data_IF_423726510144
#
_entry.id   IF_423726510144
#
_cell.length_a   1.000
_cell.length_b   1.000
_cell.length_c   1.000
_cell.angle_alpha   90.00
_cell.angle_beta   90.00
_cell.angle_gamma   90.00
#
_symmetry.space_group_name_H-M   'P 1'
#
loop_
_entity.id
_entity.type
_entity.pdbx_description
1 polymer ?
#
# COMPACT_ATOMS: atom_id res chain seq x y z
N UNK A 1 -22.54 -14.15 -15.24
CA UNK A 1 -23.00 -13.76 -14.82
C UNK A 1 -22.42 -13.00 -13.51
N UNK A 2 -21.90 -12.37 -12.58
CA UNK A 2 -21.88 -11.42 -11.98
C UNK A 2 -20.80 -10.37 -12.05
N UNK A 3 -21.53 -9.34 -12.57
CA UNK A 3 -21.13 -7.77 -12.77
C UNK A 3 -21.13 -7.59 -11.39
N UNK A 4 -19.63 -6.62 -11.62
CA UNK A 4 -19.02 -6.34 -10.60
C UNK A 4 -19.25 -4.81 -10.72
N UNK A 5 -20.34 -3.96 -10.13
CA UNK A 5 -20.84 -3.01 -10.17
C UNK A 5 -19.31 -1.48 -9.68
N UNK A 6 -18.67 -1.59 -10.76
CA UNK A 6 -18.03 -0.03 -10.95
C UNK A 6 -18.74 1.26 -10.70
N UNK A 7 -18.52 1.49 -9.14
CA UNK A 7 -19.01 2.69 -9.35
C UNK A 7 -18.83 3.85 -9.62
N UNK A 8 -19.56 4.15 -10.43
CA UNK A 8 -19.11 5.31 -11.53
C UNK A 8 -19.57 6.42 -10.57
N UNK A 9 -19.11 7.44 -9.82
CA UNK A 9 -19.58 8.42 -8.68
C UNK A 9 -18.79 9.45 -9.39
N UNK A 10 -19.08 10.13 -10.29
CA UNK A 10 -18.78 11.54 -10.78
C UNK A 10 -20.42 11.87 -11.21
N UNK A 11 -20.98 12.52 -10.17
CA UNK A 11 -21.89 13.44 -10.55
C UNK A 11 -22.31 14.50 -8.88
N UNK A 12 -21.28 15.71 -9.57
CA UNK A 12 -21.71 16.46 -8.79
C UNK A 12 -20.46 17.91 -9.05
N UNK A 13 -20.57 18.35 -9.93
CA UNK A 13 -19.86 20.23 -9.46
C UNK A 13 -18.87 20.99 -10.44
N UNK A 14 -17.62 19.91 -10.04
CA UNK A 14 -15.98 20.65 -9.85
C UNK A 14 -15.59 20.09 -10.95
N UNK A 15 -14.60 21.22 -11.33
CA UNK A 15 -14.05 20.75 -12.51
C UNK A 15 -13.07 19.62 -11.73
N UNK A 16 -12.59 18.78 -12.54
CA UNK A 16 -11.56 17.47 -12.42
C UNK A 16 -10.24 18.36 -12.16
N UNK A 17 -9.29 18.30 -11.11
CA UNK A 17 -7.94 18.49 -10.95
C UNK A 17 -7.04 16.88 -10.84
N UNK A 18 -5.72 17.35 -11.18
CA UNK A 18 -5.26 15.84 -10.76
C UNK A 18 -3.83 16.80 -10.25
N UNK A 19 -3.34 15.57 -9.08
CA UNK A 19 -2.42 16.14 -8.39
C UNK A 19 -1.34 15.06 -8.30
N UNK A 20 -0.37 15.12 -8.50
CA UNK A 20 0.90 14.76 -7.87
C UNK A 20 1.64 14.60 -6.25
N UNK A 21 1.18 13.79 -5.49
CA UNK A 21 1.92 14.04 -4.16
C UNK A 21 2.73 13.60 -4.18
N UNK A 22 3.80 13.44 -3.31
CA UNK A 22 5.21 13.13 -2.38
C UNK A 22 4.70 12.46 -0.97
N UNK A 23 4.81 11.97 -0.56
CA UNK A 23 5.03 11.25 0.83
C UNK A 23 6.31 10.59 1.32
N UNK A 24 6.79 11.30 2.35
CA UNK A 24 8.50 10.85 2.98
C UNK A 24 8.08 10.69 4.24
N UNK A 25 9.64 9.65 4.81
CA UNK A 25 9.58 9.11 6.13
C UNK A 25 9.51 7.60 5.78
N UNK A 26 8.93 7.04 7.25
CA UNK A 26 8.78 5.58 7.14
C UNK A 26 7.38 5.38 6.55
N UNK A 27 7.66 5.23 5.30
CA UNK A 27 6.18 5.09 4.37
C UNK A 27 6.65 3.77 4.12
N UNK A 28 7.67 2.92 3.63
CA UNK A 28 7.54 1.45 2.33
C UNK A 28 7.91 0.38 3.56
N UNK A 29 7.30 -0.63 2.86
CA UNK A 29 6.97 -1.76 4.16
C UNK A 29 6.26 -2.05 5.24
N UNK A 30 5.33 -0.21 5.59
CA UNK A 30 4.46 -0.41 6.45
C UNK A 30 2.81 -0.51 5.92
N UNK A 31 2.59 -0.93 5.04
CA UNK A 31 1.47 -1.10 4.32
C UNK A 31 0.77 0.05 3.73
N UNK A 32 1.50 1.08 3.61
CA UNK A 32 1.42 2.35 3.10
C UNK A 32 0.32 2.72 1.71
N UNK A 33 0.84 1.30 0.71
CA UNK A 33 0.46 1.73 -0.75
C UNK A 33 -0.74 0.80 -0.98
N UNK A 34 -1.58 -0.22 0.14
CA UNK A 34 -2.67 -0.45 0.44
C UNK A 34 -3.66 0.80 1.07
N UNK A 35 -2.90 1.45 2.09
CA UNK A 35 -3.50 2.35 2.89
C UNK A 35 -4.13 3.46 1.64
N UNK A 36 -3.09 4.09 0.71
CA UNK A 36 -3.65 5.19 -0.03
C UNK A 36 -4.42 4.40 -0.72
N UNK A 37 -4.36 3.24 -1.55
CA UNK A 37 -5.48 2.51 -2.19
C UNK A 37 -6.82 3.04 -1.88
N UNK A 38 -7.09 2.23 -0.60
CA UNK A 38 -8.47 2.10 0.49
C UNK A 38 -8.90 3.46 -0.06
N UNK A 39 -7.85 4.54 0.55
CA UNK A 39 -8.13 6.31 0.97
C UNK A 39 -8.64 6.84 -0.68
N UNK A 40 -7.84 6.59 -1.54
CA UNK A 40 -8.62 6.98 -3.15
C UNK A 40 -9.87 6.77 -3.62
N UNK A 41 -10.22 5.03 -3.04
CA UNK A 41 -11.32 4.76 -3.31
C UNK A 41 -12.59 5.65 -2.95
N UNK A 42 -12.37 5.52 -0.94
CA UNK A 42 -13.29 6.16 -0.05
C UNK A 42 -13.56 7.73 -0.68
N UNK A 43 -12.50 8.42 -1.31
CA UNK A 43 -12.69 9.33 -1.95
C UNK A 43 -13.09 9.52 -3.33
N UNK A 44 -13.16 8.03 -4.05
CA UNK A 44 -13.40 8.39 -5.29
C UNK A 44 -13.14 8.92 -6.02
N UNK A 45 -11.13 9.18 -5.95
CA UNK A 45 -10.61 9.53 -6.91
C UNK A 45 -9.92 8.18 -7.93
N UNK A 46 -9.46 8.53 -9.20
CA UNK A 46 -8.96 7.99 -9.86
C UNK A 46 -7.55 8.16 -10.04
N UNK A 47 -6.49 7.02 -10.52
CA UNK A 47 -5.13 7.54 -10.23
C UNK A 47 -4.26 6.25 -10.01
N UNK A 48 -2.76 6.78 -9.61
CA UNK A 48 -2.16 5.42 -8.85
C UNK A 48 -1.23 5.70 -7.74
N UNK A 49 -0.56 4.60 -7.22
CA UNK A 49 0.98 4.61 -5.91
C UNK A 49 1.53 3.67 -6.26
N UNK A 50 2.79 3.93 -5.82
CA UNK A 50 4.26 3.19 -6.31
C UNK A 50 5.23 3.60 -5.24
N UNK A 51 5.79 2.58 -4.98
CA UNK A 51 6.79 2.84 -3.98
C UNK A 51 8.29 3.42 -5.37
N UNK A 52 9.33 4.23 -4.81
CA UNK A 52 10.43 4.92 -5.57
C UNK A 52 11.56 4.64 -4.73
N UNK A 53 12.97 5.18 -4.78
CA UNK A 53 13.54 5.85 -3.95
C UNK A 53 13.28 6.83 -2.73
N UNK A 54 12.73 7.62 -3.35
CA UNK A 54 12.13 8.74 -2.60
C UNK A 54 11.08 9.10 -1.52
N UNK A 55 10.28 7.66 -1.37
CA UNK A 55 8.97 7.40 -0.70
C UNK A 55 7.99 6.85 -1.39
N UNK A 56 6.57 7.33 -1.58
CA UNK A 56 5.51 7.33 -2.07
C UNK A 56 5.12 8.09 -2.79
N UNK A 57 5.25 7.83 -4.18
CA UNK A 57 4.72 8.52 -5.46
C UNK A 57 3.38 8.46 -5.44
N UNK A 58 2.51 9.02 -5.42
CA UNK A 58 0.83 9.21 -5.99
C UNK A 58 0.66 10.17 -6.85
N UNK A 59 -0.45 9.77 -7.84
CA UNK A 59 -1.41 10.50 -8.47
C UNK A 59 -2.29 10.42 -8.29
N UNK A 60 -3.41 11.84 -8.11
CA UNK A 60 -4.91 11.57 -8.06
C UNK A 60 -5.85 12.70 -8.50
N UNK A 61 -6.73 12.09 -8.90
CA UNK A 61 -7.52 12.80 -10.09
C UNK A 61 -9.03 12.61 -9.22
N UNK A 62 -9.46 13.79 -9.57
CA UNK A 62 -10.83 14.09 -8.82
C UNK A 62 -11.26 15.58 -8.68
N UNK A 63 -12.42 15.84 -7.45
CA UNK A 63 -13.12 16.90 -7.27
C UNK A 63 -11.88 17.83 -6.15
N UNK A 64 -11.44 18.89 -6.27
CA UNK A 64 -10.63 19.59 -5.62
C UNK A 64 -10.57 19.35 -3.74
N UNK A 65 -11.90 19.01 -3.52
CA UNK A 65 -12.68 19.16 -2.03
C UNK A 65 -11.80 17.95 -1.65
N UNK A 66 -12.31 16.64 -2.89
CA UNK A 66 -12.12 15.14 -2.91
C UNK A 66 -9.71 15.44 -2.12
N UNK A 67 -9.54 15.93 -3.03
CA UNK A 67 -7.74 15.85 -2.96
C UNK A 67 -7.59 16.59 -1.61
N UNK A 68 -8.18 17.97 -1.17
CA UNK A 68 -7.44 17.99 -0.31
C UNK A 68 -7.90 17.61 0.76
N UNK A 69 -9.33 16.57 1.15
CA UNK A 69 -9.24 15.73 2.52
C UNK A 69 -8.34 14.65 2.01
N UNK A 70 -8.21 14.15 0.85
CA UNK A 70 -7.82 12.89 0.52
C UNK A 70 -5.89 13.40 1.27
N UNK A 71 -5.62 14.98 0.60
CA UNK A 71 -4.43 15.00 1.29
C UNK A 71 -4.03 15.08 3.01
N UNK A 72 -4.66 15.80 3.56
CA UNK A 72 -4.63 15.29 4.79
C UNK A 72 -4.64 14.04 5.23
N UNK A 73 -5.65 13.27 4.85
CA UNK A 73 -5.58 11.78 5.51
C UNK A 73 -4.71 10.93 4.95
N UNK A 74 -3.72 11.05 4.05
CA UNK A 74 -2.56 10.85 3.76
C UNK A 74 -1.45 10.65 5.19
N UNK A 75 -1.32 11.94 6.24
CA UNK A 75 -0.69 12.00 7.30
C UNK A 75 -1.40 11.55 8.27
N UNK A 76 -2.46 12.39 8.26
CA UNK A 76 -3.34 11.67 9.70
C UNK A 76 -4.05 10.56 10.13
N UNK A 77 -4.10 9.61 8.83
CA UNK A 77 -4.76 8.79 9.13
C UNK A 77 -3.68 7.28 8.63
N UNK A 78 -2.44 7.65 8.59
CA UNK A 78 -1.60 6.64 8.25
C UNK A 78 -1.60 5.56 9.03
N UNK A 79 -0.96 4.36 8.09
CA UNK A 79 -0.71 3.00 9.33
C UNK A 79 -0.03 3.34 10.03
N UNK A 80 -0.67 2.82 11.37
CA UNK A 80 0.15 3.03 12.94
C UNK A 80 1.96 2.24 12.51
N UNK A 81 1.99 1.65 11.73
CA UNK A 81 3.84 1.36 11.70
C UNK A 81 4.53 2.55 10.35
N UNK A 82 4.04 3.05 10.04
CA UNK A 82 4.19 4.62 9.37
C UNK A 82 4.71 5.64 10.04
N UNK A 83 5.82 6.56 9.49
CA UNK A 83 5.63 7.64 10.46
C UNK A 83 6.20 8.87 8.75
N UNK A 84 4.76 9.04 9.07
CA UNK A 84 5.11 10.35 7.47
C UNK A 84 5.92 11.80 8.12
N UNK A 85 6.66 12.25 7.43
CA UNK A 85 7.68 13.71 7.93
C UNK A 85 6.87 14.41 7.08
N UNK A 86 6.47 14.49 5.63
CA UNK A 86 6.17 15.47 4.71
C UNK A 86 5.22 14.68 3.91
N UNK A 87 4.55 15.84 3.42
CA UNK A 87 2.89 15.31 2.25
C UNK A 87 3.04 16.52 1.81
N UNK A 88 3.83 16.05 0.19
CA UNK A 88 3.60 17.46 -0.87
C UNK A 88 3.36 17.40 -2.03
N UNK A 89 2.86 18.19 -2.29
CA UNK A 89 1.67 17.84 -3.98
C UNK A 89 2.07 18.95 -5.07
N UNK A 90 1.75 19.10 -6.26
CA UNK A 90 1.50 19.61 -7.41
C UNK A 90 0.62 19.42 -8.42
N UNK A 91 0.09 20.38 -8.88
CA UNK A 91 -0.81 20.18 -9.80
C UNK A 91 -0.02 19.97 -11.10
N UNK A 92 -1.46 18.81 -11.69
CA UNK A 92 -0.66 18.21 -13.14
C UNK A 92 -2.20 18.41 -13.76
N UNK A 93 -1.81 17.68 -15.19
CA UNK A 93 -2.74 18.08 -16.20
C UNK A 93 -3.97 16.95 -15.82
N UNK A 94 -5.23 16.81 -15.61
CA UNK A 94 -6.31 16.26 -15.77
C UNK A 94 -5.97 15.21 -16.83
N UNK A 95 -6.16 13.91 -16.65
CA UNK A 95 -6.50 12.66 -17.48
C UNK A 95 -7.16 11.95 -17.93
N UNK A 96 -8.56 12.30 -17.15
CA UNK A 96 -9.96 12.18 -17.14
C UNK A 96 -9.43 10.83 -16.16
N UNK A 97 -8.81 9.94 -15.82
CA UNK A 97 -8.52 8.19 -15.00
C UNK A 97 -9.60 8.36 -14.08
N UNK A 98 -10.28 7.63 -13.74
CA UNK A 98 -11.53 7.58 -12.76
C UNK A 98 -11.39 6.07 -12.05
N UNK A 99 -10.00 5.37 -12.17
CA UNK A 99 -9.72 4.14 -11.57
C UNK A 99 -8.28 4.14 -10.32
N UNK A 100 -8.31 3.42 -9.68
CA UNK A 100 -6.60 3.79 -8.64
C UNK A 100 -6.38 2.20 -9.01
N UNK A 101 -4.99 2.75 -9.10
CA UNK A 101 -3.85 1.03 -9.59
C UNK A 101 -2.73 1.51 -8.03
N UNK A 102 -2.52 0.15 -7.60
CA UNK A 102 -1.04 0.34 -7.08
C UNK A 102 0.07 -0.01 -8.21
N UNK A 103 0.72 0.34 -8.44
CA UNK A 103 1.91 0.42 -9.79
C UNK A 103 2.82 -0.40 -9.16
N UNK A 104 3.72 -1.02 -9.96
CA UNK A 104 5.26 -1.63 -9.90
C UNK A 104 6.19 -0.94 -9.44
N UNK A 105 7.51 -0.89 -8.68
CA UNK A 105 7.91 0.31 -7.94
C UNK A 105 8.93 0.09 -9.35
N UNK A 106 9.54 1.39 -10.11
CA UNK A 106 10.53 1.22 -10.80
C UNK A 106 11.94 1.00 -10.08
N UNK A 107 12.44 0.32 -11.40
CA UNK A 107 14.37 0.22 -10.72
C UNK A 107 15.24 0.91 -10.00
N UNK A 108 15.79 1.21 -8.73
CA UNK A 108 16.00 2.34 -8.21
C UNK A 108 17.56 2.25 -8.31
N UNK A 109 17.85 3.56 -9.01
CA UNK A 109 19.31 3.84 -9.35
C UNK A 109 20.02 4.09 -7.91
N UNK A 110 19.24 4.70 -6.50
CA UNK A 110 19.84 4.93 -5.72
C UNK A 110 19.01 5.06 -4.10
N UNK A 111 19.58 4.82 -3.07
CA UNK A 111 18.53 4.90 -1.63
C UNK A 111 18.31 6.08 -1.06
N UNK A 112 16.89 7.11 -0.99
CA UNK A 112 16.75 8.14 -0.60
C UNK A 112 15.77 7.78 0.58
N UNK A 113 14.97 6.99 0.78
CA UNK A 113 13.77 6.83 1.71
C UNK A 113 14.21 5.67 2.85
N UNK A 114 13.39 5.99 4.30
CA UNK A 114 13.80 5.91 5.27
C UNK A 114 13.15 4.45 5.44
N UNK A 115 14.27 3.20 5.98
CA UNK A 115 13.53 2.31 6.30
C UNK A 115 12.86 1.98 7.65
N UNK A 116 11.81 1.31 7.28
CA UNK A 116 10.72 0.46 8.94
C UNK A 116 11.48 -0.07 9.65
N UNK A 117 12.03 -0.21 10.82
CA UNK A 117 12.67 -1.23 11.84
C UNK A 117 11.66 -2.46 11.99
N UNK A 118 11.78 -3.58 12.38
CA UNK A 118 11.68 -4.71 12.53
C UNK A 118 10.39 -4.79 13.60
N UNK A 119 9.52 -5.04 13.44
CA UNK A 119 7.91 -5.27 14.06
C UNK A 119 7.77 -6.27 15.12
N UNK A 120 7.40 -6.92 15.93
CA UNK A 120 6.75 -7.58 16.71
C UNK A 120 5.46 -7.85 16.41
N UNK A 121 5.10 -9.40 16.19
CA UNK A 121 3.80 -9.89 16.10
C UNK A 121 2.52 -9.62 16.77
N UNK A 122 1.63 -8.58 15.18
CA UNK A 122 0.03 -8.28 15.48
C UNK A 122 -0.38 -8.92 16.35
N UNK A 123 -1.62 -8.46 17.03
CA UNK A 123 -2.83 -8.97 17.89
C UNK A 123 -3.57 -10.33 16.86
N UNK A 124 -3.65 -9.67 15.43
CA UNK A 124 -4.30 -10.75 14.60
C UNK A 124 -3.40 -11.74 13.90
N UNK A 125 -2.18 -11.57 13.72
CA UNK A 125 -1.49 -12.57 13.22
C UNK A 125 -1.35 -13.65 14.45
N UNK A 126 -1.19 -13.26 16.03
CA UNK A 126 -1.14 -14.14 16.92
C UNK A 126 -2.40 -14.65 16.78
N UNK A 127 -3.63 -13.86 16.83
CA UNK A 127 -4.79 -15.31 16.58
C UNK A 127 -4.71 -16.05 15.66
N UNK A 128 -4.37 -15.67 14.34
CA UNK A 128 -4.35 -16.64 13.33
C UNK A 128 -3.26 -18.00 13.47
N UNK A 129 -2.38 -17.52 14.41
CA UNK A 129 -1.54 -18.83 14.78
C UNK A 129 -2.11 -20.09 15.24
N UNK A 130 -2.58 -19.02 16.12
CA UNK A 130 -2.97 -19.55 17.34
C UNK A 130 -4.29 -20.58 17.29
N UNK A 131 -5.06 -20.32 16.05
CA UNK A 131 -6.31 -20.74 16.04
C UNK A 131 -6.24 -22.01 14.87
N UNK A 132 -6.64 -23.53 15.42
CA UNK A 132 -6.60 -24.72 15.01
C UNK A 132 -7.12 -24.52 13.56
N UNK A 133 -8.12 -24.18 13.19
CA UNK A 133 -9.20 -23.76 11.86
C UNK A 133 -8.49 -22.79 10.82
N UNK A 134 -7.28 -22.12 11.32
CA UNK A 134 -6.69 -21.17 9.81
C UNK A 134 -5.96 -22.09 9.80
N UNK A 135 -5.62 -21.65 8.39
CA UNK A 135 -4.75 -22.19 6.78
C UNK A 135 -2.87 -21.30 7.61
N UNK A 136 -2.93 -20.94 8.96
CA UNK A 136 -1.65 -20.54 9.46
C UNK A 136 -1.24 -21.41 10.96
N UNK A 137 -2.19 -21.97 10.98
CA UNK A 137 -2.07 -22.46 12.49
C UNK A 137 -0.95 -23.29 12.67
N UNK A 138 -0.03 -22.84 13.57
CA UNK A 138 1.36 -22.74 14.14
C UNK A 138 2.40 -22.52 13.19
N UNK A 139 1.96 -21.65 12.29
CA UNK A 139 3.08 -21.14 11.14
C UNK A 139 4.28 -20.35 11.87
N UNK A 140 5.48 -20.58 12.18
CA UNK A 140 6.24 -19.48 12.40
C UNK A 140 6.39 -18.36 11.89
N UNK A 141 6.17 -18.39 10.34
CA UNK A 141 7.25 -16.56 10.18
C UNK A 141 4.99 -16.54 9.69
N UNK A 142 4.45 -16.18 10.53
CA UNK A 142 3.13 -14.99 10.15
C UNK A 142 3.66 -13.84 10.07
N UNK A 143 3.20 -13.22 8.73
CA UNK A 143 3.28 -11.68 9.55
C UNK A 143 2.54 -10.72 8.15
N UNK A 144 2.05 -9.77 8.49
CA UNK A 144 1.39 -9.09 7.63
C UNK A 144 1.42 -7.45 7.16
N UNK A 145 1.08 -6.60 7.04
CA UNK A 145 1.58 -5.32 6.33
C UNK A 145 2.01 -4.42 7.37
N UNK A 146 1.18 -5.03 8.84
CA UNK A 146 1.12 -4.16 9.94
C UNK A 146 2.61 -4.78 11.00
N UNK A 147 3.04 -6.38 10.66
CA UNK A 147 3.83 -6.64 11.85
C UNK A 147 5.08 -7.42 10.94
N UNK A 148 5.69 -7.94 11.66
CA UNK A 148 7.11 -8.81 11.10
C UNK A 148 8.11 -8.59 10.85
N UNK A 149 9.19 -8.93 9.94
CA UNK A 149 10.34 -8.32 9.48
C UNK A 149 10.75 -7.21 8.23
N UNK A 150 11.67 -6.58 8.81
CA UNK A 150 11.33 -5.45 7.63
C UNK A 150 12.35 -5.37 7.35
N UNK A 151 13.73 -4.37 8.48
CA UNK A 151 14.85 -3.77 8.38
C UNK A 151 15.77 -4.80 7.80
N UNK A 152 15.20 -6.24 8.71
CA UNK A 152 16.26 -7.53 9.00
C UNK A 152 16.18 -8.17 7.46
N UNK A 153 15.38 -8.08 6.61
CA UNK A 153 15.05 -9.10 5.27
C UNK A 153 15.32 -7.98 4.53
N UNK A 154 15.48 -6.81 4.24
CA UNK A 154 15.56 -5.39 2.82
C UNK A 154 17.00 -5.45 2.46
N UNK A 155 17.30 -6.02 0.88
CA UNK A 155 17.95 -5.98 0.15
C UNK A 155 18.11 -4.71 -0.43
N UNK A 156 17.19 -3.85 -0.43
CA UNK A 156 17.38 -2.48 -1.19
C UNK A 156 15.78 -2.11 -1.19
N UNK A 157 15.80 -0.40 -1.99
CA UNK A 157 14.52 -0.10 -2.50
C UNK A 157 14.73 0.22 -3.83
N UNK A 158 13.39 0.39 -3.98
CA UNK A 158 11.88 0.50 -3.48
C UNK A 158 11.80 -1.01 -2.95
N UNK A 159 10.87 -0.54 -1.82
CA UNK A 159 10.52 -2.22 -0.77
C UNK A 159 9.84 -3.24 -1.44
N UNK A 160 9.82 -4.06 -2.23
CA UNK A 160 9.34 -5.02 -2.64
C UNK A 160 9.79 -6.43 -2.82
N UNK A 161 9.02 -7.47 -2.96
CA UNK A 161 9.42 -9.29 -2.77
C UNK A 161 11.08 -9.09 -3.14
N UNK A 162 11.23 -8.51 -4.19
CA UNK A 162 12.58 -9.21 -5.22
C UNK A 162 13.24 -8.35 -4.66
N UNK A 163 13.73 -7.41 -3.47
CA UNK A 163 14.53 -6.38 -3.01
C UNK A 163 14.37 -7.01 -1.52
N UNK A 164 14.09 -8.26 -1.18
CA UNK A 164 14.07 -8.97 -0.28
C UNK A 164 14.41 -10.14 0.24
N UNK A 165 14.77 -10.91 0.96
CA UNK A 165 15.46 -12.17 1.05
C UNK A 165 14.29 -13.33 1.11
N UNK A 166 12.95 -12.38 0.89
CA UNK A 166 11.64 -12.95 0.52
C UNK A 166 11.63 -13.73 -1.00
N UNK A 167 12.52 -13.08 -1.45
CA UNK A 167 12.65 -13.14 -3.20
C UNK A 167 12.70 -14.63 -3.75
N UNK A 168 13.38 -15.46 -3.08
CA UNK A 168 13.47 -16.80 -3.54
C UNK A 168 12.44 -17.78 -3.20
N UNK A 169 11.60 -17.22 -1.93
CA UNK A 169 10.32 -17.95 -2.00
C UNK A 169 9.22 -17.89 -2.59
N UNK A 170 8.66 -18.07 -3.46
CA UNK A 170 7.35 -17.85 -5.00
C UNK A 170 6.51 -18.10 -3.70
N UNK A 171 5.46 -16.64 -4.00
CA UNK A 171 4.28 -17.20 -3.48
C UNK A 171 2.85 -18.11 -3.99
N UNK A 172 2.65 -19.12 -3.40
CA UNK A 172 1.30 -20.25 -3.25
C UNK A 172 0.47 -19.55 -3.78
N UNK A 173 -0.49 -19.91 -4.28
CA UNK A 173 -1.34 -19.57 -5.42
C UNK A 173 -2.70 -18.79 -4.38
N UNK A 174 -2.53 -19.46 -2.99
CA UNK A 174 -3.39 -19.05 -1.96
C UNK A 174 -2.93 -17.65 -1.27
N UNK A 175 -1.45 -17.50 -1.06
CA UNK A 175 -0.86 -16.17 -0.66
C UNK A 175 -0.79 -15.01 -1.73
N UNK A 176 -0.52 -15.53 -2.95
CA UNK A 176 -0.85 -14.23 -4.10
C UNK A 176 -2.04 -13.94 -4.53
N UNK A 177 -3.19 -15.17 -3.96
CA UNK A 177 -4.95 -14.30 -3.88
C UNK A 177 -4.80 -13.54 -2.75
N UNK A 178 -4.33 -13.23 -1.52
CA UNK A 178 -4.24 -12.42 -0.51
C UNK A 178 -4.09 -11.40 -0.90
N UNK A 179 -2.42 -11.62 -1.54
CA UNK A 179 -1.86 -10.12 -1.74
C UNK A 179 -2.28 -9.54 -2.96
N UNK A 180 -3.02 -10.01 -3.69
CA UNK A 180 -4.29 -9.23 -4.55
C UNK A 180 -5.64 -8.55 -4.40
N UNK A 181 -6.26 -9.52 -3.44
CA UNK A 181 -7.10 -9.06 -2.87
C UNK A 181 -7.59 -7.93 -1.97
N UNK A 182 -7.49 -6.65 -2.34
CA UNK A 182 -8.08 -5.28 -1.51
C UNK A 182 -8.48 -5.51 0.09
N UNK A 183 -9.34 -6.41 -0.09
CA UNK A 183 -10.13 -7.05 1.07
C UNK A 183 -9.47 -7.69 2.55
N UNK A 184 -8.45 -8.07 1.66
CA UNK A 184 -7.30 -8.95 2.86
C UNK A 184 -6.25 -8.35 3.29
N UNK A 185 -6.36 -8.39 4.44
CA UNK A 185 -5.24 -7.90 5.07
C UNK A 185 -4.06 -8.07 4.89
N UNK A 186 -3.38 -8.68 3.73
CA UNK A 186 -2.30 -9.36 3.42
C UNK A 186 -1.98 -8.48 2.21
N UNK A 187 -3.31 -7.83 1.98
CA UNK A 187 -2.98 -7.03 0.29
C UNK A 187 -1.59 -6.41 0.12
N UNK A 188 -0.98 -6.32 -0.96
CA UNK A 188 0.49 -5.60 -0.62
C UNK A 188 1.47 -6.11 0.15
N UNK A 189 1.39 -7.42 1.64
CA UNK A 189 2.06 -7.74 2.25
C UNK A 189 3.58 -8.54 1.27
N UNK A 190 4.49 -7.57 1.06
CA UNK A 190 5.69 -8.33 0.45
C UNK A 190 6.57 -9.48 1.15
N UNK A 191 6.39 -9.65 2.45
CA UNK A 191 7.07 -10.68 3.31
C UNK A 191 5.41 -12.12 3.34
N UNK A 192 4.32 -11.92 2.82
CA UNK A 192 3.39 -12.20 2.86
C UNK A 192 3.76 -14.33 2.41
N UNK A 193 3.45 -15.18 3.04
CA UNK A 193 4.37 -16.58 2.81
C UNK A 193 2.83 -17.78 4.08
N UNK A 194 3.24 -18.64 3.45
CA UNK A 194 2.63 -19.89 3.98
C UNK A 194 3.12 -21.20 4.16
N UNK A 195 2.81 -22.42 4.81
CA UNK A 195 3.60 -23.56 4.95
C UNK A 195 3.46 -24.56 3.79
#
# INVERSE_FOLDING_TARGET
MADAAYSAVHTEGGAAERRAFRVSGIVQGVGYRPFVYRLAEAYALGGWVLNDSAGVGIEAEGTAAALDAFAAALRDEAPRAALVTAVTWQAITPCGERTFRILPSPAGTRAATLVSPDLGVCADCRREILSAGDRRYGYAFTNCTNCGPRYSIIRGVPYDRPLTSMAVFPMCPACQREYDDPRDRRFHAQPNACA
#
